data_IF_150675817405
#
_entry.id   IF_150675817405
#
_cell.length_a   1.000
_cell.length_b   1.000
_cell.length_c   1.000
_cell.angle_alpha   90.00
_cell.angle_beta   90.00
_cell.angle_gamma   90.00
#
_symmetry.space_group_name_H-M   'P 1'
#
loop_
_entity.id
_entity.type
_entity.pdbx_description
1 polymer ?
#
# COMPACT_ATOMS: atom_id res chain seq x y z
N UNK A 1 -21.97 11.97 21.82
CA UNK A 1 -20.84 12.32 21.73
C UNK A 1 -19.85 11.95 22.39
N UNK A 2 -18.51 11.70 22.07
CA UNK A 2 -17.27 11.11 22.92
C UNK A 2 -16.34 12.11 22.97
N UNK A 3 -15.48 12.01 24.24
CA UNK A 3 -14.00 12.64 23.68
C UNK A 3 -13.29 11.61 23.62
N UNK A 4 -12.46 11.60 22.10
CA UNK A 4 -11.68 10.18 22.00
C UNK A 4 -10.46 11.09 21.56
N UNK A 5 -9.28 10.79 22.32
CA UNK A 5 -8.25 10.84 21.70
C UNK A 5 -7.33 9.62 20.60
N UNK A 6 -6.61 10.20 19.79
CA UNK A 6 -5.51 9.19 18.29
C UNK A 6 -4.02 9.44 18.67
N UNK A 7 -3.97 8.40 18.82
CA UNK A 7 -2.40 8.24 19.10
C UNK A 7 -1.93 8.47 17.83
N UNK A 8 -1.23 8.98 17.38
CA UNK A 8 -0.44 8.92 15.82
C UNK A 8 -1.41 9.40 14.89
N UNK A 9 -0.56 9.90 13.81
CA UNK A 9 -1.43 10.82 12.57
C UNK A 9 -0.77 10.02 11.72
N UNK A 10 -0.61 9.24 10.96
CA UNK A 10 -0.34 8.05 9.98
C UNK A 10 -1.27 8.29 9.28
N UNK A 11 -1.53 7.11 8.00
CA UNK A 11 -2.91 6.84 7.48
C UNK A 11 -3.92 6.71 8.59
N UNK A 12 -3.99 5.69 9.41
CA UNK A 12 -4.67 4.92 10.15
C UNK A 12 -5.63 6.26 11.41
N UNK A 13 -4.18 6.65 11.65
CA UNK A 13 -4.80 7.67 13.28
C UNK A 13 -5.44 8.36 12.41
N UNK A 14 -4.65 9.63 11.70
CA UNK A 14 -5.44 10.98 11.27
C UNK A 14 -6.75 10.71 10.27
N UNK A 15 -6.92 8.98 9.79
CA UNK A 15 -8.18 8.96 8.63
C UNK A 15 -9.63 8.86 10.09
N UNK A 16 -8.73 8.20 10.63
CA UNK A 16 -9.70 7.70 12.20
C UNK A 16 -10.41 8.70 12.66
N UNK A 17 -9.22 9.89 13.10
CA UNK A 17 -9.48 11.10 13.81
C UNK A 17 -10.29 11.66 13.19
N UNK A 18 -10.27 12.12 11.56
CA UNK A 18 -10.87 12.87 11.39
C UNK A 18 -12.26 12.69 11.03
N UNK A 19 -12.42 11.11 10.33
CA UNK A 19 -13.59 10.36 10.29
C UNK A 19 -14.68 10.67 11.77
N UNK A 20 -13.55 10.50 12.88
CA UNK A 20 -14.50 10.33 14.23
C UNK A 20 -14.70 11.43 14.16
N UNK A 21 -14.33 12.78 14.34
CA UNK A 21 -14.64 14.38 14.07
C UNK A 21 -16.08 14.38 12.84
N UNK A 22 -15.83 13.87 12.05
CA UNK A 22 -16.70 14.01 11.16
C UNK A 22 -18.41 13.52 11.71
N UNK A 23 -18.22 12.61 12.36
CA UNK A 23 -19.28 11.87 12.92
C UNK A 23 -19.44 12.76 14.09
N UNK A 24 -19.21 13.62 14.50
CA UNK A 24 -19.61 14.65 15.35
C UNK A 24 -18.92 14.32 17.05
N UNK A 25 -17.80 13.44 17.02
CA UNK A 25 -17.02 13.08 18.38
C UNK A 25 -16.42 14.57 18.51
N UNK A 26 -15.70 14.63 19.83
CA UNK A 26 -14.55 15.68 20.23
C UNK A 26 -13.27 14.92 19.82
N UNK A 27 -12.04 15.37 19.11
CA UNK A 27 -11.23 14.32 18.78
C UNK A 27 -10.13 15.30 18.61
N UNK A 28 -8.61 14.40 19.36
CA UNK A 28 -7.56 15.37 19.60
C UNK A 28 -6.67 14.34 19.12
N UNK A 29 -5.79 14.33 18.25
CA UNK A 29 -4.81 13.76 17.51
C UNK A 29 -3.64 14.14 18.28
N UNK A 30 -2.91 13.39 19.27
CA UNK A 30 -1.60 13.40 19.12
C UNK A 30 -0.50 12.63 17.93
N UNK A 31 0.43 13.67 18.05
CA UNK A 31 1.71 12.91 17.53
C UNK A 31 3.00 13.72 17.94
N UNK A 32 4.37 12.65 17.83
CA UNK A 32 5.55 13.31 18.39
C UNK A 32 5.89 14.20 17.84
N UNK A 33 5.76 14.57 16.27
CA UNK A 33 6.49 15.45 15.61
C UNK A 33 5.85 16.66 15.57
N UNK A 34 6.52 17.73 15.64
CA UNK A 34 6.11 18.54 16.40
C UNK A 34 6.05 19.59 15.04
N UNK A 35 6.88 19.40 13.70
CA UNK A 35 6.35 20.16 12.51
C UNK A 35 5.26 19.09 11.49
N UNK A 36 5.01 18.24 11.94
CA UNK A 36 3.03 18.01 11.27
C UNK A 36 2.40 18.11 12.27
N UNK A 37 2.42 18.38 13.05
CA UNK A 37 1.29 18.99 13.97
C UNK A 37 1.28 20.51 13.64
N UNK A 38 2.19 21.17 13.31
CA UNK A 38 2.22 22.56 13.18
C UNK A 38 1.20 22.62 11.68
N UNK A 39 2.00 21.46 10.69
CA UNK A 39 1.41 21.49 9.26
C UNK A 39 -0.41 21.24 8.96
N UNK A 40 -0.56 20.13 10.63
CA UNK A 40 -2.24 19.74 10.62
C UNK A 40 -3.35 21.39 11.33
N UNK A 41 -2.17 21.88 12.29
CA UNK A 41 -2.74 22.92 12.49
C UNK A 41 -3.21 24.20 11.66
N UNK A 42 -2.36 24.39 10.55
CA UNK A 42 -2.47 24.92 9.67
C UNK A 42 -3.89 24.76 8.41
N UNK A 43 -3.95 23.65 8.54
CA UNK A 43 -5.54 22.79 7.90
C UNK A 43 -4.20 22.12 6.85
N UNK A 44 -3.64 22.01 6.45
CA UNK A 44 -2.66 20.84 5.88
C UNK A 44 -2.81 19.58 6.24
N UNK A 45 -2.78 18.70 5.23
CA UNK A 45 -2.84 17.30 5.49
C UNK A 45 -1.27 16.39 5.35
N UNK A 46 -0.75 16.34 6.40
CA UNK A 46 0.60 15.32 6.15
C UNK A 46 1.01 14.65 5.46
N UNK A 47 -0.01 14.05 5.10
CA UNK A 47 -0.56 12.67 4.47
C UNK A 47 -1.05 13.03 2.74
N UNK A 48 -0.60 12.24 1.60
CA UNK A 48 -1.60 12.29 0.59
C UNK A 48 -2.99 11.27 0.37
N UNK A 49 -3.77 12.30 0.31
CA UNK A 49 -5.22 11.21 0.81
C UNK A 49 -6.44 11.79 -0.07
N UNK A 50 -7.37 11.75 -0.71
CA UNK A 50 -8.34 12.24 -1.66
C UNK A 50 -9.46 12.67 -0.43
N UNK A 51 -9.98 13.97 -0.17
CA UNK A 51 -11.13 14.36 0.68
C UNK A 51 -10.50 14.58 1.77
N UNK A 52 -9.22 14.45 2.36
CA UNK A 52 -8.65 13.94 3.93
C UNK A 52 -8.62 15.88 4.07
N UNK A 53 -7.95 16.49 3.24
CA UNK A 53 -7.82 18.01 3.72
C UNK A 53 -9.04 18.73 3.91
N UNK A 54 -10.05 18.61 2.78
CA UNK A 54 -11.31 19.33 3.22
C UNK A 54 -11.95 19.12 4.45
N UNK A 55 -11.68 17.65 5.16
CA UNK A 55 -12.38 17.10 6.08
C UNK A 55 -12.00 17.62 7.69
N UNK A 56 -10.65 18.11 7.06
CA UNK A 56 -9.68 18.50 8.53
C UNK A 56 -9.62 19.70 8.64
N UNK A 57 -9.99 20.36 7.58
CA UNK A 57 -10.19 21.65 7.93
C UNK A 57 -11.86 22.07 8.15
N UNK A 58 -12.58 21.71 7.78
CA UNK A 58 -14.09 21.59 8.48
C UNK A 58 -14.16 21.21 10.17
N UNK A 59 -13.57 20.48 10.14
CA UNK A 59 -13.64 19.87 11.27
C UNK A 59 -13.28 20.25 12.66
N UNK A 60 -11.80 20.94 11.58
CA UNK A 60 -11.13 21.85 13.21
C UNK A 60 -11.41 23.67 13.01
N UNK A 61 -12.14 23.64 12.21
CA UNK A 61 -12.93 25.20 11.85
C UNK A 61 -14.33 24.66 13.24
N UNK A 62 -15.12 24.16 13.25
CA UNK A 62 -16.17 23.14 13.75
C UNK A 62 -15.76 23.39 15.25
N UNK A 63 -13.96 23.28 15.83
CA UNK A 63 -14.11 22.75 17.04
C UNK A 63 -13.80 21.39 17.28
N UNK A 64 -14.37 20.77 16.22
CA UNK A 64 -13.92 18.58 16.73
C UNK A 64 -13.32 18.19 16.67
N UNK A 65 -11.95 18.60 16.03
CA UNK A 65 -10.59 18.37 16.52
C UNK A 65 -9.75 19.01 16.13
N UNK A 66 -8.46 18.28 17.24
CA UNK A 66 -7.15 19.20 17.56
C UNK A 66 -6.47 18.58 17.20
N UNK A 67 -5.60 19.16 17.03
CA UNK A 67 -3.62 18.00 16.80
C UNK A 67 -3.00 18.76 18.25
N UNK A 68 -1.99 18.14 18.74
CA UNK A 68 -0.99 18.31 20.34
C UNK A 68 -0.08 17.36 19.79
N UNK A 69 1.25 18.06 20.68
CA UNK A 69 2.23 17.19 21.13
C UNK A 69 2.14 16.81 22.49
N UNK A 70 0.85 17.06 23.35
CA UNK A 70 0.68 17.00 24.73
C UNK A 70 -0.43 16.14 24.69
N UNK A 71 0.40 14.82 24.91
CA UNK A 71 -0.55 13.41 25.42
C UNK A 71 -1.32 13.08 26.77
N UNK A 72 -0.25 13.99 27.56
CA UNK A 72 -0.68 14.26 29.09
C UNK A 72 -2.47 14.91 28.92
N UNK A 73 -2.64 16.27 28.49
CA UNK A 73 -3.99 16.21 28.40
C UNK A 73 -4.90 15.87 27.27
N UNK A 74 -4.13 15.28 26.35
CA UNK A 74 -4.92 14.39 25.60
C UNK A 74 -5.68 13.01 25.48
N UNK A 75 -4.77 12.75 26.80
CA UNK A 75 -5.63 11.28 27.44
C UNK A 75 -6.01 11.56 29.15
N UNK A 76 -5.80 12.39 29.25
CA UNK A 76 -6.10 12.68 30.81
C UNK A 76 -8.04 12.03 31.06
N UNK A 77 -8.88 12.83 30.37
CA UNK A 77 -10.22 12.59 30.51
C UNK A 77 -11.20 11.94 29.25
N UNK A 78 -9.76 11.35 28.24
CA UNK A 78 -10.69 10.76 26.94
C UNK A 78 -11.64 9.69 27.56
N UNK A 79 -13.00 9.18 27.00
CA UNK A 79 -13.35 8.15 27.15
C UNK A 79 -12.83 6.94 26.15
N UNK A 80 -11.85 7.34 25.07
CA UNK A 80 -11.35 6.49 24.02
C UNK A 80 -10.06 7.02 23.80
N UNK A 81 -9.20 5.99 23.84
CA UNK A 81 -7.83 6.40 23.06
C UNK A 81 -7.11 5.29 22.12
N UNK A 82 -7.63 5.71 21.05
CA UNK A 82 -7.22 4.63 19.27
C UNK A 82 -5.50 5.14 19.34
N UNK A 83 -5.17 3.79 19.29
CA UNK A 83 -3.67 3.69 19.14
C UNK A 83 -3.55 3.37 17.20
N UNK A 84 -3.76 4.71 17.10
CA UNK A 84 -3.10 4.34 15.08
C UNK A 84 -1.60 4.24 14.60
N UNK A 85 -0.98 4.20 15.78
CA UNK A 85 0.95 3.87 15.52
C UNK A 85 1.04 2.38 14.42
N UNK A 86 2.62 3.27 13.66
CA UNK A 86 3.31 2.41 13.07
C UNK A 86 3.77 1.52 13.84
N UNK A 87 3.51 0.01 12.80
CA UNK A 87 4.28 -1.46 13.43
C UNK A 87 4.83 -2.25 12.55
N UNK A 88 5.71 -1.29 11.98
CA UNK A 88 7.31 -1.53 11.08
C UNK A 88 7.68 -3.10 11.31
N UNK A 89 7.96 -3.27 10.30
CA UNK A 89 8.70 -4.48 10.05
C UNK A 89 10.08 -4.94 10.55
N UNK A 90 10.58 -5.81 11.43
CA UNK A 90 12.13 -5.94 12.37
C UNK A 90 12.45 -6.93 10.79
N UNK A 91 13.80 -7.01 11.03
CA UNK A 91 14.64 -7.60 10.24
C UNK A 91 14.46 -9.34 10.13
N UNK A 92 13.85 -9.52 10.78
CA UNK A 92 13.38 -11.12 11.58
C UNK A 92 11.73 -11.41 10.85
N UNK A 93 11.25 -10.50 10.39
CA UNK A 93 9.80 -10.42 9.58
C UNK A 93 9.21 -9.92 10.91
N UNK A 94 9.34 -9.54 12.13
CA UNK A 94 8.50 -9.92 12.93
C UNK A 94 7.68 -8.22 13.10
N UNK A 95 6.72 -7.62 13.40
CA UNK A 95 5.96 -6.70 14.07
C UNK A 95 6.96 -5.72 14.86
N UNK A 96 7.57 -4.62 14.91
CA UNK A 96 7.52 -3.97 15.80
C UNK A 96 6.75 -3.05 16.60
N UNK A 97 6.77 -3.36 17.45
CA UNK A 97 5.50 -2.70 18.85
C UNK A 97 5.96 -1.73 19.76
N UNK A 98 7.12 -0.83 20.09
CA UNK A 98 7.72 -0.11 20.38
C UNK A 98 7.13 0.79 20.60
N UNK A 99 6.38 1.34 19.51
CA UNK A 99 5.39 2.59 19.24
C UNK A 99 4.32 2.45 20.29
N UNK A 100 3.54 0.92 19.95
CA UNK A 100 2.88 0.79 20.75
C UNK A 100 2.84 0.78 22.21
N UNK A 101 3.33 -0.02 22.90
CA UNK A 101 4.36 0.05 24.14
C UNK A 101 4.71 1.35 24.38
N UNK A 102 5.18 2.40 24.17
CA UNK A 102 5.30 3.91 24.32
C UNK A 102 3.93 4.26 24.82
N UNK A 103 3.21 4.58 23.55
CA UNK A 103 1.92 4.68 23.89
C UNK A 103 0.62 4.40 25.04
N UNK A 104 1.04 2.81 24.86
CA UNK A 104 0.40 2.22 26.03
C UNK A 104 0.61 3.11 27.81
N UNK A 105 1.73 2.77 28.09
CA UNK A 105 2.73 3.51 29.09
C UNK A 105 2.16 4.73 29.15
N UNK A 106 2.20 6.06 28.07
CA UNK A 106 1.60 7.63 28.17
C UNK A 106 0.25 7.33 28.71
N UNK A 107 -0.65 6.41 28.36
CA UNK A 107 -2.04 6.22 28.67
C UNK A 107 -2.05 5.98 30.13
N UNK A 108 -1.11 4.77 30.55
CA UNK A 108 -1.35 4.27 32.05
C UNK A 108 -0.65 5.49 32.88
N UNK A 109 -0.09 6.57 32.44
CA UNK A 109 0.81 7.58 33.34
C UNK A 109 -0.27 9.18 33.23
N UNK A 110 -1.27 8.92 32.68
CA UNK A 110 -1.67 10.30 32.04
C UNK A 110 -3.31 10.40 32.47
N UNK A 111 -4.13 8.72 32.15
CA UNK A 111 -5.65 8.95 32.51
C UNK A 111 -6.19 8.87 33.62
N UNK A 112 -6.60 9.97 34.05
CA UNK A 112 -7.78 10.12 35.31
C UNK A 112 -9.39 9.83 35.63
N UNK A 113 -9.94 9.61 34.23
CA UNK A 113 -10.90 8.73 34.73
C UNK A 113 -11.18 7.43 33.42
N UNK A 114 -12.07 6.67 33.48
CA UNK A 114 -12.54 5.21 33.00
C UNK A 114 -12.14 5.52 31.52
N UNK A 115 -11.34 4.93 30.99
CA UNK A 115 -10.81 4.75 29.72
C UNK A 115 -10.80 3.03 28.98
N UNK A 116 -11.18 3.47 27.81
CA UNK A 116 -11.27 2.40 26.56
C UNK A 116 -9.89 2.64 26.00
N UNK A 117 -8.96 2.03 26.05
CA UNK A 117 -7.53 1.99 25.42
C UNK A 117 -8.11 0.88 23.56
N UNK A 118 -8.11 1.66 22.69
CA UNK A 118 -8.66 1.00 21.62
C UNK A 118 -7.33 0.99 20.27
N UNK A 119 -6.63 -0.33 20.60
CA UNK A 119 -5.82 -0.86 19.32
C UNK A 119 -5.81 -0.48 18.14
N UNK A 120 -5.91 0.11 17.14
CA UNK A 120 -6.57 0.32 15.66
C UNK A 120 -5.22 -0.31 14.40
N UNK A 121 -4.13 -0.20 15.22
CA UNK A 121 -2.68 -0.68 14.43
C UNK A 121 -3.00 -1.85 14.29
N UNK A 122 -2.37 -2.52 13.09
CA UNK A 122 -2.62 -3.68 12.60
C UNK A 122 -1.17 -4.61 13.69
N UNK A 123 -1.40 -5.46 14.71
CA UNK A 123 -0.80 -6.17 15.68
C UNK A 123 -0.79 -7.56 15.70
N UNK A 124 0.03 -8.05 15.91
CA UNK A 124 0.33 -10.01 16.26
C UNK A 124 -0.62 -10.43 16.54
N UNK A 125 -1.05 -11.36 16.83
CA UNK A 125 -2.25 -11.90 17.43
C UNK A 125 -2.16 -12.26 19.19
N UNK A 126 -2.87 -11.72 19.86
CA UNK A 126 -2.24 -11.80 21.35
C UNK A 126 -1.58 -10.28 21.89
N UNK A 127 -1.71 -9.14 21.00
CA UNK A 127 -0.93 -8.16 21.47
C UNK A 127 -1.93 -7.36 22.57
N UNK A 128 -3.01 -7.07 22.26
CA UNK A 128 -3.70 -6.39 22.65
C UNK A 128 -3.79 -6.88 24.28
N UNK A 129 -3.71 -8.04 24.88
CA UNK A 129 -3.73 -8.69 25.86
C UNK A 129 -2.23 -8.35 26.77
N UNK A 130 -1.03 -8.57 25.93
CA UNK A 130 -0.29 -7.61 26.65
C UNK A 130 0.21 -6.11 26.70
N UNK A 131 -0.79 -5.52 25.93
CA UNK A 131 -1.03 -3.71 26.07
C UNK A 131 -1.79 -3.84 27.37
N UNK A 132 -2.97 -4.89 27.21
CA UNK A 132 -3.53 -4.71 28.45
C UNK A 132 -2.85 -4.67 30.47
N UNK A 133 -2.12 -5.84 30.41
CA UNK A 133 -1.33 -6.44 31.19
C UNK A 133 0.04 -5.30 31.73
N UNK A 134 0.29 -4.45 30.72
CA UNK A 134 1.72 -3.82 30.48
C UNK A 134 0.68 -1.99 31.32
N UNK A 135 -0.64 -1.29 30.98
CA UNK A 135 -1.02 -0.62 31.17
C UNK A 135 -1.52 -0.57 32.34
N UNK A 136 -1.73 -2.21 33.03
CA UNK A 136 -2.07 -2.39 34.24
C UNK A 136 -0.95 -2.04 35.31
N UNK A 137 0.29 -2.35 34.81
CA UNK A 137 1.39 -2.57 35.55
C UNK A 137 2.04 -1.54 35.91
N UNK A 138 1.83 -0.22 34.74
CA UNK A 138 2.18 1.08 35.03
C UNK A 138 1.15 1.95 35.30
N UNK A 139 0.03 1.98 35.62
CA UNK A 139 -1.26 2.63 35.87
C UNK A 139 -0.59 3.24 37.30
N UNK A 140 -1.08 4.95 37.08
CA UNK A 140 -0.97 5.54 38.48
C UNK A 140 -2.38 5.86 38.75
N UNK A 141 -3.22 5.83 38.70
CA UNK A 141 -4.56 6.65 38.90
C UNK A 141 -5.42 5.32 39.40
N UNK A 142 -6.34 5.08 40.58
CA UNK A 142 -7.12 4.50 40.85
C UNK A 142 -8.66 4.13 39.26
N UNK A 143 -8.47 4.20 38.68
CA UNK A 143 -9.56 4.30 37.43
C UNK A 143 -9.31 2.99 36.15
N UNK A 144 -10.68 2.77 35.69
CA UNK A 144 -10.37 1.55 34.87
C UNK A 144 -10.17 1.80 33.73
N UNK A 145 -9.25 1.17 33.43
CA UNK A 145 -8.88 1.25 31.81
C UNK A 145 -8.52 -0.21 31.05
N UNK A 146 -9.31 -0.55 30.29
CA UNK A 146 -9.65 -1.51 29.58
C UNK A 146 -9.00 -1.32 27.65
N UNK A 147 -8.74 -2.72 27.11
CA UNK A 147 -7.88 -2.52 25.98
C UNK A 147 -8.89 -3.42 25.10
N UNK A 148 -8.94 -2.75 23.71
CA UNK A 148 -10.10 -3.54 22.81
C UNK A 148 -9.40 -3.25 21.81
N UNK A 149 -10.03 -4.46 20.42
CA UNK A 149 -9.24 -4.57 19.07
C UNK A 149 -10.17 -3.77 18.26
N UNK A 150 -9.55 -2.84 17.18
CA UNK A 150 -10.29 -2.80 16.60
C UNK A 150 -9.54 -2.27 15.31
N UNK A 151 -9.03 -3.66 14.22
CA UNK A 151 -8.40 -3.63 13.10
C UNK A 151 -9.09 -2.82 11.83
N UNK A 152 -8.51 -1.75 10.90
CA UNK A 152 -9.08 -0.90 10.20
C UNK A 152 -8.62 -1.87 8.79
N UNK A 153 -9.45 -1.55 7.64
CA UNK A 153 -9.43 -2.02 5.96
C UNK A 153 -9.19 -1.49 5.09
N UNK A 154 -9.16 -0.19 5.61
CA UNK A 154 -8.29 1.24 4.33
C UNK A 154 -7.86 0.91 3.74
N UNK A 155 -7.83 1.47 2.48
CA UNK A 155 -6.75 1.29 1.33
C UNK A 155 -6.42 2.37 1.24
N UNK A 156 -4.84 2.84 1.35
CA UNK A 156 -4.74 4.19 0.48
C UNK A 156 -5.11 4.69 -0.56
N UNK A 157 -5.67 5.74 -0.47
CA UNK A 157 -6.23 6.81 -2.09
C UNK A 157 -7.45 6.49 -1.81
N UNK A 158 -8.43 5.61 -0.87
CA UNK A 158 -9.71 6.03 -0.29
C UNK A 158 -10.09 5.71 1.24
N UNK A 159 -8.96 5.91 1.52
CA UNK A 159 -8.97 5.33 3.01
C UNK A 159 -10.18 6.47 3.87
N UNK A 160 -10.47 7.73 3.62
CA UNK A 160 -11.45 8.25 3.97
C UNK A 160 -13.10 7.83 3.62
N UNK A 161 -13.22 7.30 2.39
CA UNK A 161 -14.06 6.68 1.92
C UNK A 161 -13.90 4.96 2.29
N UNK A 162 -13.44 4.46 2.71
CA UNK A 162 -13.39 3.23 3.01
C UNK A 162 -13.58 2.80 4.50
N UNK A 163 -13.42 4.28 5.38
CA UNK A 163 -13.64 4.72 6.42
C UNK A 163 -15.17 4.74 6.62
N UNK A 164 -15.77 6.06 6.44
CA UNK A 164 -16.82 6.34 6.18
C UNK A 164 -17.85 5.48 5.75
N UNK A 165 -17.83 4.47 4.79
CA UNK A 165 -18.08 3.62 3.72
C UNK A 165 -18.06 2.28 4.20
N UNK A 166 -17.29 2.08 5.22
CA UNK A 166 -17.24 0.37 5.65
C UNK A 166 -17.87 -0.57 5.06
N UNK A 167 -17.72 -1.63 4.59
CA UNK A 167 -18.15 -3.19 4.36
C UNK A 167 -18.86 -3.34 5.70
N UNK A 168 -17.78 -3.12 6.93
CA UNK A 168 -18.26 -3.67 8.49
C UNK A 168 -17.73 -3.02 9.15
N UNK A 169 -17.72 -2.97 10.20
CA UNK A 169 -16.46 -2.51 11.95
C UNK A 169 -16.16 -3.66 12.52
N UNK A 170 -14.89 -3.80 13.05
CA UNK A 170 -14.88 -5.20 13.57
C UNK A 170 -14.50 -4.69 14.86
N UNK A 171 -14.80 -5.43 15.99
CA UNK A 171 -14.93 -5.02 17.59
C UNK A 171 -14.28 -6.11 18.36
N UNK A 172 -13.13 -6.04 18.75
CA UNK A 172 -12.67 -7.16 19.86
C UNK A 172 -12.95 -6.66 21.34
N UNK A 173 -13.49 -7.24 22.11
CA UNK A 173 -13.63 -7.09 23.64
C UNK A 173 -13.67 -8.14 24.41
N UNK A 174 -13.33 -8.00 25.57
CA UNK A 174 -13.76 -8.79 26.67
C UNK A 174 -14.70 -8.56 27.46
N UNK A 175 -14.97 -7.83 27.79
CA UNK A 175 -16.43 -7.10 28.34
C UNK A 175 -17.46 -6.52 27.64
N UNK A 176 -18.47 -6.73 28.42
CA UNK A 176 -19.55 -5.35 27.54
C UNK A 176 -19.57 -4.44 27.90
N UNK A 177 -19.31 -3.74 29.06
CA UNK A 177 -18.59 -2.27 28.99
C UNK A 177 -18.18 -1.76 28.16
N UNK A 178 -16.90 -2.50 27.20
CA UNK A 178 -16.10 -1.97 26.40
C UNK A 178 -16.42 -2.28 24.85
N UNK A 179 -17.40 -3.58 24.82
CA UNK A 179 -18.26 -4.27 23.55
C UNK A 179 -19.75 -2.41 23.42
N UNK A 180 -20.02 -2.47 24.35
CA UNK A 180 -21.30 -1.30 24.45
C UNK A 180 -20.59 0.49 24.05
N UNK A 181 -19.42 0.53 24.64
CA UNK A 181 -19.05 1.83 24.43
C UNK A 181 -18.58 2.16 22.69
N UNK A 182 -17.72 0.85 21.88
CA UNK A 182 -17.42 1.04 21.24
C UNK A 182 -18.24 1.05 20.13
N UNK A 183 -19.31 0.34 20.20
CA UNK A 183 -20.76 0.61 19.72
C UNK A 183 -21.33 1.54 19.42
N UNK A 184 -21.35 2.30 20.61
CA UNK A 184 -21.52 3.78 20.86
C UNK A 184 -21.62 4.52 20.21
N UNK A 185 -19.86 4.43 19.97
CA UNK A 185 -19.04 5.71 19.36
C UNK A 185 -19.02 4.92 17.82
N UNK A 186 -18.71 3.92 17.83
CA UNK A 186 -19.37 3.81 15.92
C UNK A 186 -21.05 3.95 15.40
N UNK A 187 -21.69 4.08 16.22
CA UNK A 187 -23.43 4.34 16.03
C UNK A 187 -23.87 5.39 14.71
N UNK A 188 -22.66 6.56 14.76
CA UNK A 188 -22.96 7.55 13.56
C UNK A 188 -22.66 7.43 12.42
N UNK A 189 -21.63 6.12 12.66
CA UNK A 189 -21.53 5.40 10.89
C UNK A 189 -22.19 4.44 10.14
N UNK A 190 -23.62 3.86 10.90
CA UNK A 190 -24.53 3.49 11.06
C UNK A 190 -24.03 2.04 9.68
N UNK A 191 -22.89 1.63 10.40
CA UNK A 191 -22.20 0.49 9.87
C UNK A 191 -22.64 -0.90 10.76
N UNK A 192 -22.46 -1.74 9.81
CA UNK A 192 -22.50 -3.32 10.69
C UNK A 192 -21.22 -3.45 11.16
N UNK A 193 -21.33 -4.24 12.97
CA UNK A 193 -20.69 -3.97 13.76
C UNK A 193 -20.67 -5.40 13.95
N UNK A 194 -19.33 -6.10 13.74
CA UNK A 194 -18.87 -7.70 14.12
C UNK A 194 -18.41 -7.50 15.15
N UNK A 195 -19.00 -8.09 16.14
CA UNK A 195 -18.25 -8.27 17.53
C UNK A 195 -17.55 -9.46 18.15
N UNK A 196 -16.11 -9.83 18.06
CA UNK A 196 -15.09 -10.86 18.35
C UNK A 196 -14.44 -10.51 19.88
N UNK A 197 -14.12 -11.60 20.67
CA UNK A 197 -12.74 -11.79 21.01
C UNK A 197 -11.22 -10.75 20.84
N UNK A 198 -11.11 -10.07 21.02
CA UNK A 198 -9.49 -9.35 21.17
C UNK A 198 -8.81 -9.94 19.58
N UNK A 199 -8.45 -11.48 20.25
CA UNK A 199 -7.56 -12.47 19.49
C UNK A 199 -7.90 -12.59 18.21
N UNK A 200 -9.32 -13.07 18.11
CA UNK A 200 -10.20 -13.05 16.84
C UNK A 200 -10.10 -11.85 15.83
N UNK A 201 -10.24 -10.55 16.53
CA UNK A 201 -10.56 -9.13 15.62
C UNK A 201 -8.92 -8.97 14.87
N UNK A 202 -7.87 -9.60 16.19
CA UNK A 202 -6.21 -9.86 15.65
C UNK A 202 -6.09 -10.52 14.18
N UNK A 203 -6.72 -11.54 14.34
CA UNK A 203 -6.66 -12.30 13.00
C UNK A 203 -7.44 -11.87 12.11
N UNK A 204 -8.40 -11.65 12.34
CA UNK A 204 -9.21 -11.68 10.99
C UNK A 204 -8.75 -10.01 10.15
N UNK A 205 -7.98 -9.70 10.61
CA UNK A 205 -7.08 -8.14 10.01
C UNK A 205 -5.77 -9.12 9.05
N UNK A 206 -5.30 -9.90 9.88
CA UNK A 206 -4.30 -10.66 8.63
C UNK A 206 -4.63 -11.55 8.23
N UNK A 207 -5.60 -12.79 8.75
CA UNK A 207 -6.32 -13.39 7.55
C UNK A 207 -7.22 -12.79 6.24
N UNK A 208 -7.68 -11.58 6.68
CA UNK A 208 -8.12 -10.62 5.50
C UNK A 208 -7.02 -10.02 4.39
N UNK A 209 -6.50 -9.68 4.70
CA UNK A 209 -5.12 -8.81 4.04
C UNK A 209 -4.11 -9.93 3.37
N UNK A 210 -4.09 -11.48 3.95
CA UNK A 210 -3.11 -12.52 3.35
C UNK A 210 -3.76 -13.21 2.42
N UNK A 211 -5.06 -13.35 2.49
CA UNK A 211 -6.42 -13.61 1.72
C UNK A 211 -6.33 -13.29 0.31
N UNK A 212 -6.11 -11.32 0.30
CA UNK A 212 -5.88 -10.73 -0.47
C UNK A 212 -4.77 -11.13 -1.36
N UNK A 213 -3.65 -10.88 -0.55
CA UNK A 213 -2.25 -11.06 -1.42
C UNK A 213 -2.11 -12.40 -1.79
N UNK A 214 -2.70 -13.30 -1.38
CA UNK A 214 -3.12 -14.95 -1.67
C UNK A 214 -3.70 -14.57 -3.43
N UNK A 215 -4.73 -14.58 -3.20
CA UNK A 215 -5.66 -13.96 -4.62
C UNK A 215 -4.57 -13.74 -5.49
N UNK A 216 -3.97 -12.20 -5.32
CA UNK A 216 -3.48 -11.77 -6.49
C UNK A 216 -1.90 -12.53 -6.51
N UNK A 217 -1.64 -13.41 -5.59
CA UNK A 217 -0.20 -14.23 -5.81
C UNK A 217 -0.77 -15.23 -6.65
N UNK A 218 -1.83 -15.89 -6.58
CA UNK A 218 -2.47 -16.87 -7.26
C UNK A 218 -2.54 -16.77 -8.65
N UNK A 219 -3.31 -15.17 -9.36
CA UNK A 219 -3.52 -15.08 -10.11
C UNK A 219 -2.27 -15.12 -10.98
N UNK A 220 -1.36 -14.09 -10.51
CA UNK A 220 0.44 -14.22 -10.74
C UNK A 220 0.61 -15.44 -11.56
N UNK A 221 0.31 -16.15 -10.54
CA UNK A 221 1.27 -17.85 -10.72
C UNK A 221 0.70 -18.29 -12.17
N UNK A 222 -0.84 -18.09 -12.41
CA UNK A 222 -1.49 -18.82 -12.60
C UNK A 222 -1.19 -17.98 -14.27
N UNK A 223 -1.21 -16.33 -14.53
CA UNK A 223 -0.93 -15.69 -15.25
C UNK A 223 0.82 -16.46 -16.10
N UNK A 224 1.56 -17.04 -15.45
CA UNK A 224 2.42 -16.87 -16.05
C UNK A 224 2.79 -18.69 -16.62
N UNK A 225 1.83 -18.99 -15.98
CA UNK A 225 1.74 -20.04 -16.92
C UNK A 225 0.82 -20.04 -18.40
N UNK A 226 -0.22 -19.00 -18.09
CA UNK A 226 -0.83 -18.62 -19.23
C UNK A 226 0.22 -18.47 -20.22
N UNK A 227 1.27 -17.56 -20.13
CA UNK A 227 2.11 -17.67 -21.22
C UNK A 227 3.14 -18.66 -21.45
N UNK A 228 2.65 -19.83 -20.68
CA UNK A 228 3.76 -21.02 -21.72
C UNK A 228 2.64 -21.38 -22.15
N UNK A 229 1.12 -21.50 -21.81
CA UNK A 229 0.24 -22.61 -22.44
C UNK A 229 -1.01 -21.95 -23.73
N UNK A 230 -0.39 -20.50 -24.00
CA UNK A 230 -1.11 -19.87 -24.68
C UNK A 230 -2.42 -19.44 -24.55
N UNK A 231 -2.89 -19.61 -22.93
CA UNK A 231 -3.85 -18.61 -22.70
C UNK A 231 -3.60 -17.11 -22.31
N UNK A 232 -4.67 -16.41 -22.07
CA UNK A 232 -4.77 -15.17 -21.69
C UNK A 232 -5.60 -15.03 -20.55
N UNK A 233 -4.22 -14.08 -19.10
CA UNK A 233 -4.83 -14.32 -18.06
C UNK A 233 -6.20 -13.08 -17.81
N UNK A 234 -6.55 -12.25 -18.81
CA UNK A 234 -7.50 -11.50 -18.63
C UNK A 234 -9.08 -12.71 -18.72
N UNK A 235 -8.97 -13.15 -20.43
CA UNK A 235 -10.02 -13.88 -20.34
C UNK A 235 -10.34 -15.11 -19.15
N UNK A 236 -9.28 -15.92 -18.73
CA UNK A 236 -9.38 -16.60 -16.86
C UNK A 236 -9.72 -15.88 -15.97
N UNK A 237 -9.63 -14.58 -15.73
CA UNK A 237 -10.11 -13.98 -14.60
C UNK A 237 -11.13 -13.35 -15.31
N UNK A 238 -11.85 -12.82 -16.47
CA UNK A 238 -13.13 -12.94 -16.46
C UNK A 238 -13.98 -13.94 -16.19
N UNK A 239 -13.45 -15.23 -16.78
CA UNK A 239 -14.21 -16.09 -16.43
C UNK A 239 -14.57 -16.98 -15.26
N UNK A 240 -13.15 -16.78 -14.15
CA UNK A 240 -13.48 -16.80 -12.91
C UNK A 240 -14.53 -16.16 -12.09
N UNK A 241 -14.54 -14.97 -12.70
CA UNK A 241 -15.24 -13.68 -11.83
C UNK A 241 -16.92 -13.94 -12.12
N UNK A 242 -17.59 -14.74 -12.79
CA UNK A 242 -18.62 -15.15 -13.13
C UNK A 242 -19.43 -16.02 -11.52
N UNK A 243 -18.68 -16.97 -11.16
CA UNK A 243 -18.82 -17.17 -10.23
C UNK A 243 -18.69 -16.93 -9.06
N UNK A 244 -19.97 -16.25 -8.28
CA UNK A 244 -20.11 -15.64 -6.89
C UNK A 244 -19.28 -16.28 -5.91
N UNK A 245 -18.77 -17.88 -5.91
CA UNK A 245 -17.85 -18.10 -4.62
C UNK A 245 -16.32 -17.36 -5.09
N UNK A 246 -16.27 -17.47 -5.92
CA UNK A 246 -15.02 -16.43 -6.12
C UNK A 246 -14.82 -14.71 -6.02
N UNK A 247 -16.20 -14.43 -6.39
CA UNK A 247 -16.19 -13.01 -6.64
C UNK A 247 -15.38 -12.39 -7.57
N UNK A 248 -15.30 -11.04 -8.00
CA UNK A 248 -14.50 -10.33 -9.18
C UNK A 248 -13.45 -9.25 -8.75
N UNK A 249 -13.39 -9.60 -7.27
CA UNK A 249 -12.76 -8.33 -6.98
C UNK A 249 -11.08 -8.84 -6.83
N UNK A 250 -10.04 -8.79 -7.15
CA UNK A 250 -8.23 -8.88 -6.91
C UNK A 250 -8.06 -10.39 -7.76
N UNK A 251 -8.44 -10.26 -8.97
CA UNK A 251 -8.02 -10.95 -10.01
C UNK A 251 -7.26 -10.68 -10.56
N UNK A 252 -6.85 -9.51 -11.00
CA UNK A 252 -5.97 -8.70 -11.86
C UNK A 252 -4.74 -9.34 -11.74
N UNK A 253 -4.26 -10.00 -12.42
CA UNK A 253 -2.88 -10.46 -12.31
C UNK A 253 -2.04 -9.01 -13.28
N UNK A 254 -1.35 -8.45 -12.43
CA UNK A 254 0.50 -7.69 -12.64
C UNK A 254 2.06 -8.10 -12.28
N UNK A 255 2.67 -6.78 -11.81
CA UNK A 255 3.69 -6.88 -11.56
C UNK A 255 4.16 -7.55 -10.44
N UNK A 256 2.58 -8.00 -9.74
CA UNK A 256 3.09 -8.44 -8.23
C UNK A 256 2.10 -6.60 -7.17
N UNK A 257 2.24 -7.29 -5.75
CA UNK A 257 1.97 -6.54 -4.84
C UNK A 257 2.94 -5.25 -3.94
N UNK A 258 3.07 -4.46 -3.93
CA UNK A 258 3.91 -3.79 -2.66
C UNK A 258 2.77 -2.45 -1.84
N UNK A 259 2.94 -2.00 -1.45
CA UNK A 259 2.85 -1.32 -0.40
C UNK A 259 3.26 -1.55 1.23
N UNK A 260 2.43 -0.92 2.02
CA UNK A 260 2.88 -1.16 3.45
C UNK A 260 2.02 -2.16 4.08
N UNK A 261 0.92 -2.78 3.47
CA UNK A 261 -0.36 -3.77 4.26
C UNK A 261 0.53 -5.34 3.68
N UNK A 262 0.35 -5.34 2.95
CA UNK A 262 0.59 -7.36 2.44
C UNK A 262 1.77 -7.84 2.32
N UNK A 263 3.09 -7.14 2.12
CA UNK A 263 3.92 -7.35 2.36
C UNK A 263 4.62 -7.50 3.74
N UNK A 264 4.31 -6.81 4.51
CA UNK A 264 4.63 -6.78 5.84
C UNK A 264 3.30 -7.73 6.71
N UNK A 265 1.97 -7.84 6.47
CA UNK A 265 1.16 -8.03 7.53
C UNK A 265 1.55 -10.33 7.07
N UNK A 266 1.72 -10.47 5.72
CA UNK A 266 1.96 -12.10 5.16
C UNK A 266 3.37 -12.42 5.66
N UNK A 267 4.52 -11.50 5.91
CA UNK A 267 5.03 -11.61 6.56
C UNK A 267 5.18 -11.74 8.41
N UNK A 268 4.56 -10.84 9.18
CA UNK A 268 4.18 -10.80 10.51
C UNK A 268 3.35 -12.40 10.52
N UNK A 269 2.48 -12.48 9.74
CA UNK A 269 1.59 -14.08 9.97
C UNK A 269 2.47 -15.30 10.06
N UNK A 270 3.64 -15.50 9.01
CA UNK A 270 4.02 -16.14 8.77
C UNK A 270 5.41 -16.34 9.76
N UNK A 271 6.09 -15.40 10.75
CA UNK A 271 6.19 -15.39 11.59
C UNK A 271 5.65 -16.06 13.02
N UNK A 272 4.59 -15.79 12.84
CA UNK A 272 3.77 -15.93 14.11
C UNK A 272 3.68 -17.29 13.81
N UNK A 273 3.11 -17.91 12.72
CA UNK A 273 3.19 -19.43 12.86
C UNK A 273 4.03 -20.01 13.31
N UNK A 274 5.87 -19.76 12.66
CA UNK A 274 6.47 -20.48 12.79
C UNK A 274 7.00 -20.54 14.50
N UNK A 275 6.74 -19.18 15.13
CA UNK A 275 6.83 -18.59 16.36
C UNK A 275 6.17 -20.13 17.60
N UNK A 276 4.62 -20.60 16.64
CA UNK A 276 3.64 -21.44 17.16
C UNK A 276 4.04 -22.88 16.60
N UNK A 277 5.17 -23.04 15.73
CA UNK A 277 5.52 -24.83 15.79
C UNK A 277 4.66 -24.79 14.08
N UNK A 278 3.93 -23.98 13.70
CA UNK A 278 3.34 -24.53 12.47
C UNK A 278 3.94 -23.93 10.95
N UNK A 279 3.70 -23.69 10.17
CA UNK A 279 3.67 -23.59 8.77
C UNK A 279 2.65 -23.48 7.98
N UNK A 280 2.31 -22.19 7.70
CA UNK A 280 1.27 -21.23 7.16
C UNK A 280 1.55 -21.93 5.38
N UNK A 281 1.45 -22.84 4.67
CA UNK A 281 2.54 -22.75 3.19
C UNK A 281 1.54 -21.90 2.38
N UNK A 282 0.18 -22.03 2.27
CA UNK A 282 -0.12 -20.74 1.24
C UNK A 282 0.50 -19.12 1.55
N UNK A 283 0.26 -18.70 2.43
CA UNK A 283 1.09 -17.26 2.84
C UNK A 283 2.35 -17.46 2.35
N UNK A 284 3.27 -18.28 2.83
CA UNK A 284 4.53 -19.13 2.46
C UNK A 284 4.56 -18.71 0.60
N UNK A 285 3.60 -19.55 0.25
CA UNK A 285 3.60 -19.42 -1.45
C UNK A 285 2.78 -17.71 -2.10
N UNK A 286 2.40 -17.46 -1.44
CA UNK A 286 1.99 -15.88 -1.88
C UNK A 286 3.09 -14.83 -1.86
N UNK A 287 4.11 -15.39 -0.57
CA UNK A 287 5.06 -14.33 -0.51
C UNK A 287 6.26 -14.24 -1.74
N UNK A 288 6.55 -16.17 -1.93
CA UNK A 288 7.57 -16.46 -2.66
C UNK A 288 7.36 -16.17 -4.52
N UNK A 289 5.92 -16.41 -4.68
CA UNK A 289 5.44 -16.10 -6.01
C UNK A 289 5.42 -14.63 -6.39
N UNK A 290 4.84 -13.51 -5.17
CA UNK A 290 5.43 -12.23 -5.62
C UNK A 290 6.92 -12.01 -5.44
N UNK A 291 7.46 -12.35 -4.76
CA UNK A 291 8.86 -11.90 -4.78
C UNK A 291 9.43 -11.63 -6.26
N UNK A 292 9.07 -13.31 -6.94
CA UNK A 292 9.79 -13.44 -8.18
C UNK A 292 9.04 -12.69 -9.19
N UNK A 293 7.70 -12.63 -8.85
CA UNK A 293 6.50 -11.17 -9.65
C UNK A 293 6.77 -9.94 -10.19
N UNK A 294 7.69 -9.55 -9.03
CA UNK A 294 8.05 -7.68 -9.11
C UNK A 294 9.21 -7.85 -9.92
N UNK A 295 10.00 -8.59 -10.81
CA UNK A 295 11.50 -8.84 -11.19
C UNK A 295 10.94 -9.26 -12.77
N UNK A 296 9.80 -9.76 -12.76
CA UNK A 296 9.36 -10.74 -14.45
C UNK A 296 9.28 -9.67 -15.36
N UNK A 297 9.33 -8.62 -15.09
CA UNK A 297 9.22 -7.51 -16.51
C UNK A 297 11.11 -7.63 -16.86
N UNK A 298 11.45 -7.25 -15.84
CA UNK A 298 13.12 -7.17 -16.48
C UNK A 298 13.36 -8.16 -16.97
N UNK A 299 12.98 -9.68 -16.01
CA UNK A 299 13.89 -10.78 -16.69
C UNK A 299 13.36 -11.15 -18.23
N UNK A 300 11.74 -10.75 -18.53
CA UNK A 300 11.37 -10.65 -20.09
C UNK A 300 12.28 -9.58 -20.86
N UNK A 301 12.29 -8.46 -20.40
CA UNK A 301 13.39 -8.00 -21.39
C UNK A 301 14.79 -8.36 -21.55
N UNK A 302 15.52 -8.70 -20.31
CA UNK A 302 16.65 -9.24 -20.55
C UNK A 302 17.00 -10.32 -21.65
N UNK A 303 15.53 -11.32 -21.61
CA UNK A 303 16.09 -12.35 -22.81
C UNK A 303 15.36 -11.78 -24.36
N UNK A 304 15.18 -10.01 -24.15
CA UNK A 304 14.99 -9.88 -25.61
C UNK A 304 16.00 -8.63 -25.93
N UNK A 305 16.61 -7.94 -25.00
CA UNK A 305 17.39 -7.26 -25.24
C UNK A 305 19.03 -8.02 -24.57
N UNK A 306 19.76 -8.07 -25.58
CA UNK A 306 21.11 -8.29 -25.32
C UNK A 306 21.83 -7.72 -23.61
N UNK A 307 21.69 -6.27 -23.51
CA UNK A 307 22.32 -4.93 -22.90
C UNK A 307 21.06 -4.06 -22.90
N UNK A 308 21.33 -3.43 -21.35
CA UNK A 308 20.49 -2.20 -21.39
C UNK A 308 21.83 -0.91 -21.49
N UNK A 309 23.10 -1.47 -21.24
CA UNK A 309 24.03 0.12 -21.46
C UNK A 309 24.36 0.84 -22.36
N UNK A 310 23.94 2.15 -22.20
CA UNK A 310 23.62 3.08 -22.86
C UNK A 310 22.26 3.55 -23.60
N UNK A 311 21.21 2.66 -23.21
CA UNK A 311 19.68 2.67 -23.55
C UNK A 311 19.14 4.04 -22.74
N UNK A 312 18.27 4.45 -23.73
CA UNK A 312 17.44 5.51 -22.98
C UNK A 312 16.46 4.05 -22.48
N UNK A 313 15.77 4.36 -21.13
CA UNK A 313 14.83 3.65 -20.39
C UNK A 313 13.71 4.47 -19.79
N UNK A 314 12.38 4.20 -20.46
CA UNK A 314 11.41 5.03 -19.72
C UNK A 314 10.95 4.15 -18.62
N UNK A 315 11.04 5.13 -17.11
CA UNK A 315 10.11 3.85 -16.12
C UNK A 315 9.06 5.07 -16.29
N UNK A 316 7.42 4.48 -16.60
CA UNK A 316 6.24 5.29 -15.83
C UNK A 316 5.83 4.58 -14.72
N UNK A 317 5.43 4.77 -13.74
CA UNK A 317 5.26 5.06 -12.46
C UNK A 317 6.32 4.28 -11.72
N UNK A 318 6.51 5.18 -9.84
CA UNK A 318 7.36 5.14 -9.17
C UNK A 318 6.45 3.74 -8.20
N UNK A 319 5.36 4.71 -7.27
CA UNK A 319 4.76 4.25 -6.42
C UNK A 319 3.78 2.61 -6.82
N UNK A 320 3.42 1.92 -5.48
CA UNK A 320 3.15 0.85 -5.56
C UNK A 320 1.83 0.70 -6.61
N UNK A 321 0.98 1.58 -6.58
CA UNK A 321 -0.34 1.81 -7.15
C UNK A 321 -0.78 3.40 -6.91
N UNK A 322 -1.45 3.91 -8.01
CA UNK A 322 -2.00 5.34 -8.04
C UNK A 322 -2.60 5.20 -7.08
N UNK A 323 -3.06 6.91 -6.80
CA UNK A 323 -3.41 7.44 -5.53
C UNK A 323 -3.02 7.86 -4.41
N UNK A 324 -1.55 7.66 -4.23
CA UNK A 324 -0.44 7.48 -2.93
C UNK A 324 1.00 7.71 -3.71
N UNK A 325 1.68 8.56 -2.98
CA UNK A 325 2.93 9.09 -2.89
C UNK A 325 3.75 7.67 -2.23
N UNK A 326 3.41 6.47 -1.79
CA UNK A 326 4.18 5.18 -0.89
C UNK A 326 4.89 4.64 -2.17
N UNK A 327 6.34 4.11 -1.66
CA UNK A 327 6.76 3.57 -2.56
C UNK A 327 7.48 2.20 -2.01
N UNK A 328 6.81 1.84 -0.97
CA UNK A 328 7.23 0.94 0.19
C UNK A 328 7.16 -0.43 -0.70
N UNK A 329 7.71 -1.66 -0.73
CA UNK A 329 8.22 -2.47 -1.26
C UNK A 329 7.00 -2.25 -2.89
N UNK A 330 7.45 -1.23 -3.73
CA UNK A 330 7.22 -1.14 -4.90
C UNK A 330 8.07 -1.71 -6.08
N UNK A 331 6.82 -2.38 -6.83
CA UNK A 331 8.11 -2.81 -7.97
C UNK A 331 9.48 -1.93 -8.77
N UNK A 332 8.91 -0.96 -8.93
CA UNK A 332 9.85 0.48 -9.04
C UNK A 332 11.52 0.01 -8.06
N UNK A 333 11.45 -0.08 -6.97
CA UNK A 333 12.51 -0.32 -6.37
C UNK A 333 13.16 -1.78 -6.14
N UNK A 334 12.08 -2.34 -6.58
CA UNK A 334 13.35 -3.71 -7.32
C UNK A 334 13.81 -3.43 -8.38
N UNK A 335 12.77 -3.19 -9.63
CA UNK A 335 13.90 -3.35 -11.57
C UNK A 335 14.58 -1.54 -11.49
N UNK A 336 14.20 -0.73 -11.45
CA UNK A 336 15.18 0.01 -11.39
C UNK A 336 17.10 0.42 -11.22
N UNK A 337 16.89 -0.43 -10.05
CA UNK A 337 18.53 -0.53 -9.46
C UNK A 337 19.24 -1.71 -10.70
N UNK A 338 18.10 -2.77 -10.93
CA UNK A 338 18.60 -3.78 -12.10
C UNK A 338 19.18 -3.24 -13.12
N UNK A 339 17.92 -2.23 -13.38
CA UNK A 339 18.56 -1.63 -15.19
C UNK A 339 19.83 -0.70 -14.72
N UNK A 340 19.97 0.26 -14.11
CA UNK A 340 20.82 1.10 -12.94
C UNK A 340 22.29 -0.12 -13.57
N UNK A 341 22.39 -0.71 -12.99
CA UNK A 341 23.32 -1.84 -12.69
C UNK A 341 23.98 -2.82 -13.93
N UNK A 342 22.90 -2.63 -15.11
CA UNK A 342 23.10 -2.40 -16.57
C UNK A 342 23.71 -1.66 -17.07
N UNK A 343 23.65 -0.50 -16.59
CA UNK A 343 24.26 1.10 -17.58
C UNK A 343 22.91 1.48 -18.18
N UNK A 344 21.70 1.62 -17.98
CA UNK A 344 20.61 2.30 -18.37
C UNK A 344 20.94 3.62 -18.13
N UNK A 345 20.47 4.27 -19.02
CA UNK A 345 19.80 5.60 -18.51
C UNK A 345 18.31 5.72 -18.49
N UNK A 346 18.15 5.66 -17.55
CA UNK A 346 16.81 6.38 -17.02
C UNK A 346 16.10 7.12 -16.52
N UNK A 347 14.40 7.40 -17.65
CA UNK A 347 13.44 8.58 -17.88
C UNK A 347 12.46 7.93 -16.67
N UNK A 348 12.43 8.66 -15.84
CA UNK A 348 11.14 8.17 -14.58
C UNK A 348 10.48 9.06 -14.68
N UNK A 349 8.87 9.14 -14.76
CA UNK A 349 8.25 9.86 -14.38
C UNK A 349 7.35 9.16 -13.13
N UNK A 350 6.29 10.02 -12.37
CA UNK A 350 5.55 9.47 -11.29
C UNK A 350 4.84 10.80 -10.80
N UNK A 351 3.43 10.89 -11.10
CA UNK A 351 2.92 12.34 -10.58
C UNK A 351 3.03 12.85 -9.22
N UNK A 352 3.52 12.04 -8.40
CA UNK A 352 3.52 12.17 -6.86
C UNK A 352 4.88 11.65 -6.08
N UNK A 353 5.08 10.12 -6.85
CA UNK A 353 6.37 9.39 -5.73
C UNK A 353 7.63 9.87 -6.55
N UNK A 354 8.00 10.52 -7.49
CA UNK A 354 9.63 10.96 -7.51
C UNK A 354 10.09 11.81 -6.78
N UNK A 355 10.01 12.66 -6.28
CA UNK A 355 10.90 13.32 -5.12
C UNK A 355 10.99 12.25 -4.03
N UNK A 356 10.15 10.92 -3.46
CA UNK A 356 10.61 10.68 -2.81
C UNK A 356 11.33 9.32 -2.72
N UNK A 357 11.01 8.98 -4.29
CA UNK A 357 11.64 8.26 -4.91
C UNK A 357 13.45 8.60 -5.34
N UNK A 358 13.79 9.95 -5.52
CA UNK A 358 15.04 10.62 -5.62
C UNK A 358 15.80 10.36 -3.96
N UNK A 359 14.96 10.43 -2.88
CA UNK A 359 15.65 10.17 -1.58
C UNK A 359 16.71 8.66 -2.01
N UNK A 360 16.30 7.69 -2.39
CA UNK A 360 16.88 6.59 -3.06
C UNK A 360 17.77 6.34 -3.77
N UNK A 361 17.33 6.96 -4.97
CA UNK A 361 18.16 7.43 -6.17
C UNK A 361 17.91 8.40 -6.83
N UNK A 362 19.18 9.29 -6.40
CA UNK A 362 19.49 10.71 -6.50
C UNK A 362 19.26 11.31 -7.82
N UNK A 363 19.20 11.96 -8.12
CA UNK A 363 18.98 12.10 -9.87
C UNK A 363 20.95 12.90 -10.29
N UNK A 364 20.80 11.87 -11.57
CA UNK A 364 21.94 12.32 -12.44
C UNK A 364 22.98 10.53 -12.13
N UNK A 365 24.21 10.31 -12.55
CA UNK A 365 25.39 9.20 -12.00
C UNK A 365 24.34 8.45 -11.30
N UNK A 366 24.06 7.51 -11.70
CA UNK A 366 23.85 6.39 -10.54
C UNK A 366 24.47 4.89 -10.80
N UNK A 367 25.23 4.12 -10.19
CA UNK A 367 25.61 3.09 -10.56
C UNK A 367 26.34 2.58 -11.98
N UNK A 368 26.17 2.08 -12.55
CA UNK A 368 26.75 2.04 -13.80
C UNK A 368 25.77 3.00 -15.15
N UNK A 369 24.70 3.20 -14.85
CA UNK A 369 23.94 4.31 -15.70
C UNK A 369 23.72 5.15 -15.08
N UNK A 370 22.41 6.26 -15.22
CA UNK A 370 21.90 7.58 -15.02
C UNK A 370 20.22 7.47 -14.25
N UNK A 371 20.37 8.07 -13.65
CA UNK A 371 18.25 8.25 -13.60
C UNK A 371 18.09 9.82 -13.35
N UNK A 372 17.13 10.46 -14.43
CA UNK A 372 16.32 11.70 -14.67
C UNK A 372 15.19 11.54 -14.06
N UNK A 373 14.65 12.72 -13.23
CA UNK A 373 13.21 12.29 -13.08
C UNK A 373 12.28 13.75 -14.17
N UNK A 374 11.51 13.24 -14.88
CA UNK A 374 11.08 14.16 -16.24
C UNK A 374 9.64 14.69 -15.50
N UNK A 375 8.76 15.38 -15.56
CA UNK A 375 7.83 16.44 -15.42
C UNK A 375 6.37 15.75 -16.05
N UNK A 376 6.70 15.20 -17.09
CA UNK A 376 5.42 14.23 -18.30
C UNK A 376 5.59 12.91 -19.15
N UNK A 377 4.93 12.53 -19.06
CA UNK A 377 5.02 10.92 -20.06
C UNK A 377 6.23 11.29 -21.10
N UNK A 378 5.64 12.17 -21.95
CA UNK A 378 5.86 12.66 -23.33
C UNK A 378 7.75 12.50 -23.31
N UNK A 379 8.19 13.16 -22.26
CA UNK A 379 9.85 13.52 -21.91
C UNK A 379 10.19 12.44 -21.64
N UNK A 380 9.54 11.42 -20.59
CA UNK A 380 10.27 9.86 -20.19
C UNK A 380 10.27 8.91 -21.86
N UNK A 381 9.34 9.06 -22.94
CA UNK A 381 9.02 8.19 -24.28
C UNK A 381 9.92 8.99 -25.27
N UNK A 382 10.81 10.14 -24.83
CA UNK A 382 10.78 10.54 -26.18
C UNK A 382 12.30 10.01 -26.19
N UNK A 383 12.37 9.80 -27.66
CA UNK A 383 13.66 9.00 -28.32
C UNK A 383 13.99 7.71 -27.18
N UNK A 384 13.39 7.18 -26.33
CA UNK A 384 12.89 6.08 -25.40
C UNK A 384 13.61 4.76 -26.42
N UNK A 385 14.57 3.86 -25.85
CA UNK A 385 14.64 2.44 -26.47
C UNK A 385 13.86 1.51 -26.10
N UNK A 386 13.07 1.59 -24.79
CA UNK A 386 12.16 0.81 -24.21
C UNK A 386 11.88 1.10 -23.18
N UNK A 387 10.34 1.03 -22.82
CA UNK A 387 9.33 1.70 -21.30
C UNK A 387 9.06 0.68 -20.78
N UNK A 388 9.17 1.04 -19.44
CA UNK A 388 8.50 -0.32 -18.40
C UNK A 388 7.43 0.68 -17.68
N UNK A 389 5.87 -0.20 -17.86
CA UNK A 389 4.91 0.63 -17.20
C UNK A 389 4.44 0.18 -15.67
N UNK A 390 4.83 0.24 -14.38
CA UNK A 390 5.05 -0.12 -13.12
C UNK A 390 3.98 0.42 -12.11
N UNK A 391 3.16 1.58 -12.49
CA UNK A 391 1.81 2.01 -11.83
C UNK A 391 0.66 2.98 -12.79
N UNK A 392 -0.16 2.16 -13.21
CA UNK A 392 -1.20 2.63 -13.43
C UNK A 392 -1.81 3.96 -13.10
N UNK A 393 -1.06 4.95 -13.14
CA UNK A 393 -1.83 6.42 -12.95
C UNK A 393 -2.49 6.69 -14.08
N UNK A 394 -3.74 7.72 -13.82
CA UNK A 394 -4.76 8.20 -15.58
C UNK A 394 -3.91 8.68 -16.29
N UNK A 395 -2.81 9.56 -15.85
CA UNK A 395 -1.80 10.41 -16.93
C UNK A 395 -1.15 8.86 -17.73
N UNK A 396 -0.72 8.06 -16.92
CA UNK A 396 0.44 6.94 -18.14
C UNK A 396 -1.28 6.35 -18.85
N UNK A 397 -2.37 5.68 -17.95
CA UNK A 397 -3.25 5.01 -18.85
C UNK A 397 -3.91 5.79 -19.99
N UNK A 398 -3.86 7.19 -20.16
CA UNK A 398 -4.12 8.46 -21.31
C UNK A 398 -3.03 8.00 -22.87
N UNK A 399 -1.81 7.56 -22.22
CA UNK A 399 -0.73 7.56 -23.32
C UNK A 399 -1.06 6.42 -24.31
N UNK A 400 -1.26 6.59 -25.47
CA UNK A 400 -2.31 6.09 -26.79
C UNK A 400 -1.35 5.11 -27.38
N UNK A 401 -1.05 4.19 -27.98
CA UNK A 401 -0.31 2.93 -28.49
C UNK A 401 0.41 4.04 -30.04
N UNK A 402 -0.34 5.18 -30.37
CA UNK A 402 0.34 6.08 -31.66
C UNK A 402 1.42 7.06 -30.93
N UNK A 403 1.49 7.25 -29.83
CA UNK A 403 2.07 8.36 -28.91
C UNK A 403 3.79 7.45 -28.53
N UNK A 404 3.39 5.86 -28.04
CA UNK A 404 4.17 5.30 -28.22
C UNK A 404 5.27 5.21 -29.46
N UNK A 405 4.22 4.97 -30.69
CA UNK A 405 4.91 4.92 -31.98
C UNK A 405 5.72 6.08 -32.13
N UNK A 406 5.16 7.01 -32.04
CA UNK A 406 5.70 8.30 -32.97
C UNK A 406 6.97 8.88 -31.67
N UNK A 407 6.71 8.40 -30.32
CA UNK A 407 7.78 9.43 -29.62
C UNK A 407 9.11 8.37 -29.10
N UNK A 408 8.96 6.99 -29.09
CA UNK A 408 9.98 6.02 -28.57
C UNK A 408 11.00 5.81 -30.20
N UNK A 409 12.30 6.02 -29.64
CA UNK A 409 13.15 5.68 -31.08
C UNK A 409 13.00 3.85 -31.23
N UNK A 410 12.43 3.16 -30.68
CA UNK A 410 12.19 1.81 -30.88
C UNK A 410 11.04 1.46 -29.46
N UNK A 411 9.55 1.50 -30.15
CA UNK A 411 8.25 1.23 -29.45
C UNK A 411 8.38 -0.24 -28.82
N UNK A 412 9.08 -0.11 -27.99
CA UNK A 412 9.24 -1.53 -27.21
C UNK A 412 8.59 -1.44 -26.08
N UNK A 413 7.98 -2.13 -25.44
CA UNK A 413 6.85 -1.56 -23.85
C UNK A 413 6.65 -2.69 -22.99
N UNK A 414 7.29 -2.90 -21.99
CA UNK A 414 6.47 -3.86 -20.85
C UNK A 414 5.57 -3.34 -19.93
N UNK A 415 4.71 -3.94 -19.97
CA UNK A 415 3.58 -3.57 -19.07
C UNK A 415 3.20 -4.25 -18.08
N UNK A 416 3.52 -3.76 -16.57
CA UNK A 416 3.29 -4.91 -15.94
C UNK A 416 1.54 -4.67 -14.48
N UNK A 417 0.97 -3.94 -15.67
CA UNK A 417 -0.37 -3.93 -15.20
C UNK A 417 -1.46 -4.05 -15.54
N UNK A 418 -0.90 -4.34 -17.21
CA UNK A 418 -2.00 -4.99 -18.07
C UNK A 418 -3.03 -4.04 -18.29
N UNK A 419 -2.55 -2.47 -18.83
CA UNK A 419 -3.39 -1.15 -19.33
C UNK A 419 -3.19 -1.44 -20.50
N UNK A 420 -2.65 -1.70 -21.52
CA UNK A 420 -3.35 -1.53 -22.75
C UNK A 420 -3.91 -2.91 -23.83
N UNK A 421 -4.19 -2.92 -24.26
CA UNK A 421 -4.89 -3.83 -25.71
C UNK A 421 -3.75 -4.55 -26.34
N UNK A 422 -4.00 -5.54 -26.48
CA UNK A 422 -2.59 -6.34 -26.99
C UNK A 422 -3.30 -6.01 -28.67
N UNK A 423 -3.91 -5.94 -29.37
CA UNK A 423 -4.57 -5.51 -30.56
C UNK A 423 -4.01 -4.38 -31.48
N UNK A 424 -4.32 -3.26 -30.40
CA UNK A 424 -4.48 -1.54 -30.75
C UNK A 424 -2.78 -1.41 -30.67
N UNK A 425 -2.26 -2.38 -29.88
CA UNK A 425 -0.70 -1.72 -29.59
C UNK A 425 -0.04 -2.29 -31.05
N UNK A 426 -0.05 -3.68 -31.08
CA UNK A 426 0.01 -4.59 -32.01
C UNK A 426 -0.44 -3.93 -33.52
N UNK A 427 -1.26 -2.93 -34.04
CA UNK A 427 -1.84 -2.45 -34.91
C UNK A 427 -1.03 -0.91 -34.94
N UNK A 428 -0.74 -0.61 -34.23
CA UNK A 428 -0.01 0.90 -33.98
C UNK A 428 1.32 0.62 -34.16
N UNK A 429 1.86 -1.13 -34.43
CA UNK A 429 3.22 -0.98 -34.92
C UNK A 429 3.99 -1.05 -33.53
N UNK A 430 3.86 -1.00 -32.38
CA UNK A 430 4.31 -1.18 -30.83
C UNK A 430 4.58 -2.76 -30.52
N UNK A 431 6.20 -3.53 -30.79
CA UNK A 431 6.68 -4.18 -29.20
C UNK A 431 5.87 -4.46 -28.18
N UNK A 432 4.93 -5.14 -27.69
CA UNK A 432 3.79 -5.33 -25.88
C UNK A 432 4.33 -6.34 -25.25
N UNK A 433 4.91 -6.13 -24.42
CA UNK A 433 4.87 -7.13 -23.32
C UNK A 433 4.60 -7.09 -22.26
N UNK A 434 2.82 -7.64 -21.59
CA UNK A 434 2.25 -7.92 -20.29
C UNK A 434 2.73 -9.02 -19.81
N UNK A 435 2.15 -9.46 -18.92
CA UNK A 435 1.95 -10.22 -17.81
C UNK A 435 0.63 -11.46 -18.00
N UNK A 436 1.05 -12.58 -18.40
CA UNK A 436 -0.08 -13.46 -18.50
C UNK A 436 -0.74 -13.44 -19.97
N UNK A 437 0.30 -12.67 -21.01
CA UNK A 437 -0.76 -12.74 -22.25
C UNK A 437 0.58 -13.28 -23.24
N UNK A 438 0.19 -13.32 -24.51
CA UNK A 438 0.55 -13.73 -25.93
C UNK A 438 1.66 -12.57 -26.02
N UNK A 439 2.63 -12.22 -26.10
CA UNK A 439 3.84 -10.87 -26.61
C UNK A 439 3.03 -10.51 -27.88
N UNK A 440 2.12 -9.52 -28.15
CA UNK A 440 2.49 -8.58 -29.30
C UNK A 440 3.27 -8.52 -29.96
N UNK A 441 4.00 -9.36 -30.74
CA UNK A 441 4.62 -8.89 -31.93
C UNK A 441 4.80 -8.19 -32.87
N UNK A 442 5.13 -7.19 -33.46
CA UNK A 442 5.78 -6.86 -34.93
C UNK A 442 6.32 -7.88 -35.50
N UNK A 443 5.77 -8.63 -36.88
CA UNK A 443 6.27 -8.44 -37.68
C UNK A 443 7.39 -7.83 -38.46
N UNK A 444 8.45 -7.37 -38.17
CA UNK A 444 9.52 -6.77 -39.14
C UNK A 444 9.36 -7.34 -40.63
N UNK A 445 8.61 -6.60 -41.48
CA UNK A 445 8.68 -6.91 -42.45
C UNK A 445 10.29 -7.02 -43.01
N UNK A 446 10.64 -8.33 -43.89
CA UNK A 446 12.12 -8.41 -44.51
C UNK A 446 12.43 -7.54 -45.53
N UNK A 447 12.90 -6.04 -44.96
CA UNK A 447 13.41 -5.07 -45.88
C UNK A 447 13.92 -4.17 -45.05
N UNK A 448 13.60 -4.12 -43.99
CA UNK A 448 14.80 -2.86 -43.33
C UNK A 448 15.53 -3.82 -42.35
N UNK A 449 16.63 -4.26 -42.88
CA UNK A 449 18.17 -4.49 -42.44
C UNK A 449 18.54 -3.71 -41.04
N UNK A 450 18.08 -4.29 -39.64
CA UNK A 450 17.97 -3.30 -38.17
C UNK A 450 19.81 -3.10 -38.20
N UNK A 451 20.20 -1.87 -37.97
CA UNK A 451 21.20 -2.10 -37.27
C UNK A 451 21.74 -2.58 -35.92
N UNK A 452 20.29 -3.15 -35.15
CA UNK A 452 20.69 -4.06 -34.31
C UNK A 452 21.32 -4.80 -34.08
N UNK A 453 21.28 -5.45 -35.54
CA UNK A 453 22.33 -7.03 -35.84
C UNK A 453 24.10 -6.73 -35.76
N UNK A 454 24.38 -5.80 -35.69
CA UNK A 454 25.75 -5.25 -36.23
C UNK A 454 26.93 -5.12 -34.88
N UNK A 455 26.27 -5.51 -33.83
CA UNK A 455 26.98 -5.70 -32.46
C UNK A 455 27.28 -6.89 -32.31
N UNK A 456 27.49 -8.01 -32.85
CA UNK A 456 28.52 -9.48 -32.70
C UNK A 456 29.68 -8.97 -32.95
N UNK A 457 29.94 -8.19 -31.33
CA UNK A 457 31.90 -8.85 -31.01
C UNK A 457 31.72 -8.98 -29.81
#
# INVERSE_FOLDING_TARGET
>A
MYKIAVAGTGYVGLVAGVCFAEMGHQVTCVDIDEDKVKVMKSGVSPIFEEGLEELMQKNYTAGRIEYTTNYQDAYKDADAVFLGVGTPEKEDGSADLSYIATVARQVAESVESDCLVVVKSTVPVGTNDKVEQFIQDFLINEVNVEVASNPEFLAQGSAVHDTLYAERIIIGTETEWAEELLKEIYKPFNLPIVSVNRRSAEMIKYASNDFLALKISYMNDIANLCELVGADIKDVAEGMSYDERIGSKFLNAGIGFGGSCFPKDTQALDYLAKQNGYELKTVKAAIDVNKIQKISLYKKASKRLITFNGLKVAVLGLTFKPGTDDLRESPSLDNVPLLLDQGADVYAYDPVGAENFAKFYPEGPNRRGSITYVSNVEEALDDANVCFVFTEWGEIKAVTPEMYRGLMRTPLVYDGRNIYDIQEMKKAKVEYHSIGREPGRVEVMRGEKNELQSTRF
#
